data_IF_425685077246
#
_entry.id   IF_425685077246
#
_cell.length_a   1.000
_cell.length_b   1.000
_cell.length_c   1.000
_cell.angle_alpha   90.00
_cell.angle_beta   90.00
_cell.angle_gamma   90.00
#
_symmetry.space_group_name_H-M   'P 1'
#
loop_
_entity.id
_entity.type
_entity.pdbx_description
1 polymer ?
#
# COMPACT_ATOMS: atom_id res chain seq x y z
N UNK A 1 24.17 9.55 -5.30
CA UNK A 1 23.63 8.14 -5.68
C UNK A 1 22.87 8.72 -7.01
N UNK A 2 22.05 7.80 -7.60
CA UNK A 2 21.10 8.29 -8.45
C UNK A 2 19.81 7.55 -8.38
N UNK A 3 18.67 8.01 -7.94
CA UNK A 3 17.35 7.56 -7.44
C UNK A 3 17.04 6.52 -8.79
N UNK A 4 16.22 5.61 -8.67
CA UNK A 4 15.51 3.93 -9.23
C UNK A 4 14.63 4.03 -9.25
N UNK A 5 13.54 3.59 -9.81
CA UNK A 5 11.99 3.24 -9.84
C UNK A 5 12.10 1.69 -9.88
N UNK A 6 11.70 1.04 -8.65
CA UNK A 6 11.77 -0.71 -8.75
C UNK A 6 10.40 -1.14 -9.62
N UNK A 7 10.34 -2.67 -9.79
CA UNK A 7 9.39 -3.12 -10.25
C UNK A 7 8.05 -3.10 -9.48
N UNK A 8 8.16 -2.31 -8.69
CA UNK A 8 6.68 -2.06 -7.26
C UNK A 8 5.72 -1.08 -8.35
N UNK A 9 6.33 -0.32 -8.67
CA UNK A 9 5.33 0.81 -9.54
C UNK A 9 4.66 0.98 -10.00
N UNK A 10 3.07 1.56 -9.74
CA UNK A 10 2.06 1.44 -9.89
C UNK A 10 1.71 2.65 -11.38
N UNK A 11 2.39 3.08 -11.88
CA UNK A 11 2.39 3.84 -12.60
C UNK A 11 1.56 4.79 -12.63
N UNK A 12 1.24 5.52 -11.28
CA UNK A 12 0.10 6.42 -11.15
C UNK A 12 1.06 8.24 -11.45
N UNK A 13 1.91 7.74 -12.40
CA UNK A 13 2.56 8.81 -13.26
C UNK A 13 2.56 10.53 -12.06
N UNK A 14 2.40 10.29 -10.65
CA UNK A 14 2.57 11.55 -9.60
C UNK A 14 4.06 12.47 -9.58
N UNK A 15 5.27 11.57 -10.08
CA UNK A 15 6.73 11.46 -9.79
C UNK A 15 7.20 12.51 -11.19
N UNK A 16 6.64 12.13 -12.10
CA UNK A 16 6.91 12.86 -13.35
C UNK A 16 6.98 14.37 -13.29
N UNK A 17 5.53 15.21 -12.55
CA UNK A 17 6.17 16.68 -12.71
C UNK A 17 6.54 17.36 -11.59
N UNK A 18 7.11 16.27 -10.73
CA UNK A 18 7.98 16.76 -9.35
C UNK A 18 9.63 16.48 -9.39
N UNK A 19 10.14 16.30 -10.71
CA UNK A 19 10.96 15.88 -11.13
C UNK A 19 11.46 17.39 -11.82
N UNK A 20 12.92 18.44 -11.03
CA UNK A 20 12.93 19.57 -11.14
C UNK A 20 14.09 19.65 -12.89
N UNK A 21 14.55 18.40 -13.05
CA UNK A 21 15.28 17.99 -13.91
C UNK A 21 15.19 17.20 -15.17
N UNK A 22 13.49 17.27 -15.07
CA UNK A 22 12.56 16.04 -16.14
C UNK A 22 13.53 14.83 -16.20
N UNK A 23 14.17 14.17 -15.20
CA UNK A 23 14.64 12.72 -15.39
C UNK A 23 13.60 11.63 -15.30
N UNK A 24 12.63 12.17 -15.17
CA UNK A 24 11.64 10.33 -14.89
C UNK A 24 10.94 10.71 -16.04
N UNK A 25 10.67 9.22 -17.21
CA UNK A 25 9.86 9.21 -18.30
C UNK A 25 9.20 7.77 -18.05
N UNK A 26 7.83 7.51 -18.93
CA UNK A 26 7.02 6.67 -18.87
C UNK A 26 7.96 5.28 -19.75
N UNK A 27 8.00 4.72 -19.14
CA UNK A 27 8.55 3.32 -19.44
C UNK A 27 7.22 2.17 -19.39
N UNK A 28 7.59 0.61 -20.15
CA UNK A 28 6.97 -0.33 -20.05
C UNK A 28 7.38 -1.40 -19.30
N UNK A 29 7.41 -1.79 -18.19
CA UNK A 29 5.94 -1.78 -17.47
C UNK A 29 6.00 -0.62 -16.75
N UNK A 30 7.18 -0.15 -16.10
CA UNK A 30 7.26 1.18 -14.85
C UNK A 30 7.95 2.11 -15.60
N UNK A 31 7.72 3.12 -14.70
CA UNK A 31 8.32 4.47 -14.80
C UNK A 31 9.72 4.57 -14.67
N UNK A 32 10.69 5.09 -15.56
CA UNK A 32 12.52 5.34 -15.35
C UNK A 32 12.83 6.01 -15.45
N UNK A 33 13.94 6.16 -13.89
CA UNK A 33 14.77 7.35 -13.84
C UNK A 33 15.99 7.56 -14.85
N UNK A 34 16.47 8.33 -15.24
CA UNK A 34 17.62 8.46 -16.31
C UNK A 34 18.58 9.15 -15.65
N UNK A 35 19.63 8.21 -15.12
CA UNK A 35 20.80 8.47 -13.78
C UNK A 35 21.32 9.36 -14.62
N UNK A 36 21.62 9.79 -15.82
CA UNK A 36 22.46 10.98 -16.09
C UNK A 36 21.66 12.49 -16.05
N UNK A 37 20.41 12.39 -15.79
CA UNK A 37 19.58 13.63 -15.52
C UNK A 37 19.31 13.77 -14.04
N UNK A 38 19.65 12.37 -12.98
CA UNK A 38 18.95 12.55 -12.34
C UNK A 38 19.98 13.64 -11.01
N UNK A 39 19.87 14.21 -10.01
CA UNK A 39 20.51 14.47 -9.07
C UNK A 39 20.20 15.06 -7.83
N UNK A 40 19.31 13.78 -7.62
CA UNK A 40 19.04 13.27 -6.16
C UNK A 40 18.25 14.88 -5.43
N UNK A 41 17.38 15.51 -6.33
CA UNK A 41 17.20 17.10 -5.98
C UNK A 41 18.13 17.82 -5.37
N UNK A 42 19.54 17.39 -5.39
CA UNK A 42 20.28 17.98 -4.28
C UNK A 42 20.80 19.64 -5.65
N UNK A 43 20.38 20.94 -4.55
CA UNK A 43 20.48 22.20 -4.95
C UNK A 43 19.06 22.72 -4.99
N UNK A 44 17.85 21.96 -5.54
CA UNK A 44 16.46 21.96 -5.30
C UNK A 44 15.70 21.97 -4.13
N UNK A 45 16.10 20.42 -3.59
CA UNK A 45 15.11 20.02 -2.36
C UNK A 45 16.18 19.31 -1.18
N UNK A 46 16.22 19.41 -0.75
CA UNK A 46 16.72 18.36 0.76
C UNK A 46 16.27 17.41 0.74
N UNK A 47 14.88 17.11 0.06
CA UNK A 47 14.75 15.44 0.12
C UNK A 47 14.58 15.28 -1.30
N UNK A 48 14.30 14.08 -1.79
CA UNK A 48 13.53 13.69 -3.09
C UNK A 48 13.02 13.44 -3.64
N UNK A 49 12.07 14.52 -3.85
CA UNK A 49 10.98 14.76 -4.59
C UNK A 49 10.13 13.81 -5.01
N UNK A 50 11.02 13.21 -5.68
CA UNK A 50 9.61 11.79 -6.53
C UNK A 50 9.62 10.83 -5.17
N UNK A 51 10.61 10.70 -3.82
CA UNK A 51 10.23 9.77 -3.27
C UNK A 51 9.06 9.74 -2.23
N UNK A 52 9.19 11.64 -2.33
CA UNK A 52 7.90 12.02 -1.21
C UNK A 52 6.58 11.56 -1.99
N UNK A 53 6.32 12.08 -3.13
CA UNK A 53 4.58 11.57 -3.80
C UNK A 53 4.70 10.49 -3.89
N UNK A 54 5.63 9.57 -3.35
CA UNK A 54 5.45 8.39 -4.44
C UNK A 54 4.39 7.42 -3.35
N UNK A 55 3.18 6.84 -3.75
CA UNK A 55 2.19 6.11 -2.69
C UNK A 55 2.76 4.89 -2.45
N UNK A 56 3.45 4.11 -3.04
CA UNK A 56 4.15 2.66 -2.88
C UNK A 56 5.72 2.54 -2.58
N UNK A 57 6.33 3.79 -2.45
CA UNK A 57 7.37 4.34 -1.91
C UNK A 57 9.10 3.48 -2.84
N UNK A 58 8.20 3.18 -4.29
CA UNK A 58 9.45 2.55 -5.11
C UNK A 58 10.24 3.10 -5.73
N UNK A 59 10.81 4.13 -5.17
CA UNK A 59 12.07 5.23 -5.61
C UNK A 59 13.05 5.26 -4.32
N UNK A 60 13.71 4.05 -4.91
CA UNK A 60 14.88 3.90 -4.27
C UNK A 60 16.54 4.43 -4.68
N UNK A 61 17.05 4.28 -4.21
CA UNK A 61 18.71 5.14 -4.19
C UNK A 61 19.51 3.41 -5.08
N UNK A 62 19.92 3.86 -6.14
CA UNK A 62 20.77 2.90 -7.05
C UNK A 62 22.06 2.11 -6.38
N UNK A 63 22.11 0.61 -6.03
CA UNK A 63 23.48 0.48 -5.67
C UNK A 63 24.71 0.70 -6.50
N UNK A 64 23.95 0.31 -8.19
CA UNK A 64 25.32 0.57 -8.97
C UNK A 64 25.66 2.02 -9.20
N UNK A 65 24.88 2.79 -9.39
CA UNK A 65 24.87 4.45 -9.50
C UNK A 65 25.46 5.46 -8.31
N UNK A 66 26.60 4.90 -7.12
CA UNK A 66 27.02 5.51 -6.12
C UNK A 66 27.61 7.33 -6.30
N UNK A 67 27.06 8.03 -6.36
CA UNK A 67 27.80 9.66 -6.23
C UNK A 67 27.40 10.84 -5.38
N UNK A 68 28.77 11.63 -5.46
CA UNK A 68 29.30 12.33 -4.24
C UNK A 68 28.03 13.48 -4.49
N UNK A 69 27.74 14.54 -3.29
CA UNK A 69 27.12 15.86 -3.14
C UNK A 69 27.86 16.56 -4.44
N UNK A 70 28.90 16.76 -4.21
CA UNK A 70 29.82 17.60 -5.21
C UNK A 70 29.78 17.14 -6.79
N UNK A 71 29.56 15.93 -7.21
CA UNK A 71 29.16 15.14 -8.30
C UNK A 71 27.68 16.04 -8.87
N UNK A 72 27.15 15.58 -8.05
CA UNK A 72 25.64 15.94 -8.23
C UNK A 72 25.37 17.33 -8.45
N UNK A 73 26.01 18.44 -7.91
CA UNK A 73 25.42 19.87 -7.90
C UNK A 73 26.19 20.32 -8.94
N UNK A 74 27.59 19.77 -9.41
CA UNK A 74 28.12 20.39 -10.64
C UNK A 74 27.26 19.74 -12.22
N UNK A 75 26.81 18.52 -11.83
CA UNK A 75 25.65 17.95 -12.70
C UNK A 75 24.10 19.35 -12.71
N UNK A 76 23.86 19.38 -11.68
CA UNK A 76 22.36 20.50 -12.12
C UNK A 76 22.74 21.83 -12.25
N UNK A 77 24.21 22.22 -12.02
CA UNK A 77 24.86 23.38 -12.60
C UNK A 77 25.17 23.58 -13.73
N UNK A 78 25.37 22.01 -14.09
CA UNK A 78 25.35 22.27 -15.92
C UNK A 78 23.90 21.93 -17.17
N UNK A 79 22.62 21.32 -16.19
CA UNK A 79 21.78 21.25 -16.31
C UNK A 79 20.52 22.45 -16.17
N UNK A 80 20.92 23.39 -15.34
CA UNK A 80 20.25 24.47 -15.33
C UNK A 80 21.39 26.04 -15.40
N UNK A 81 21.93 26.04 -16.57
CA UNK A 81 22.83 26.93 -16.51
C UNK A 81 22.50 28.94 -15.91
N UNK A 82 20.87 29.04 -16.05
CA UNK A 82 20.11 29.97 -15.68
C UNK A 82 19.92 30.34 -14.13
N UNK A 83 20.49 28.93 -13.42
CA UNK A 83 19.57 28.73 -11.99
C UNK A 83 21.15 29.21 -11.36
N UNK A 84 21.04 30.43 -10.33
CA UNK A 84 22.10 30.21 -9.69
C UNK A 84 22.32 29.07 -7.83
N UNK A 85 22.67 28.49 -8.07
CA UNK A 85 23.00 27.60 -6.81
C UNK A 85 24.19 27.79 -5.90
N UNK A 86 23.58 28.14 -4.50
CA UNK A 86 25.16 28.79 -3.52
C UNK A 86 25.37 27.57 -2.92
N UNK A 87 26.80 27.93 -2.42
CA UNK A 87 27.57 27.12 -2.00
C UNK A 87 27.72 26.63 -0.82
N UNK A 88 26.24 26.61 -0.32
CA UNK A 88 25.74 26.44 1.24
C UNK A 88 24.12 25.73 0.87
N UNK A 89 23.93 24.49 0.15
CA UNK A 89 22.64 24.19 -0.05
C UNK A 89 22.16 23.01 0.76
N UNK A 90 20.99 23.09 1.51
CA UNK A 90 20.57 21.94 2.56
C UNK A 90 20.63 20.84 1.38
N UNK A 91 20.64 19.77 2.00
CA UNK A 91 21.12 18.34 1.02
C UNK A 91 20.30 17.34 1.95
N UNK A 92 20.06 16.23 1.54
CA UNK A 92 19.95 14.81 2.03
C UNK A 92 21.44 14.18 2.92
N UNK A 93 22.33 15.22 2.01
CA UNK A 93 23.93 14.63 2.58
C UNK A 93 24.38 15.05 4.04
N UNK A 94 23.71 16.51 3.69
CA UNK A 94 23.77 18.03 4.83
C UNK A 94 22.94 17.88 5.54
N UNK A 95 21.90 17.54 6.30
CA UNK A 95 20.80 17.33 6.88
C UNK A 95 21.39 18.36 8.16
N UNK A 96 20.94 19.60 8.13
CA UNK A 96 21.23 20.99 9.42
C UNK A 96 22.34 21.43 9.50
N UNK A 97 22.96 21.61 8.29
CA UNK A 97 24.17 22.38 8.49
C UNK A 97 24.27 23.60 7.08
N UNK A 98 22.89 23.79 6.69
CA UNK A 98 22.81 24.76 5.42
C UNK A 98 21.71 25.85 6.24
N UNK A 99 21.81 26.18 7.66
CA UNK A 99 20.59 27.33 8.46
C UNK A 99 22.00 28.66 8.07
N UNK A 100 22.02 29.56 7.26
CA UNK A 100 21.93 30.95 7.04
C UNK A 100 21.58 31.59 5.48
N UNK A 101 20.60 32.20 6.18
CA UNK A 101 19.55 31.99 4.63
C UNK A 101 19.90 32.74 3.61
N UNK A 102 19.50 32.63 2.40
CA UNK A 102 18.42 33.64 1.40
C UNK A 102 17.49 32.79 0.72
N UNK A 103 16.31 33.35 0.62
CA UNK A 103 15.67 32.98 -0.65
C UNK A 103 15.42 31.70 -1.74
N UNK A 104 15.14 30.98 -1.50
CA UNK A 104 14.82 29.83 -2.64
C UNK A 104 14.13 31.02 -4.29
N UNK A 105 15.06 30.53 -5.63
CA UNK A 105 14.82 31.36 -6.15
C UNK A 105 13.28 30.73 -7.01
N UNK A 106 12.66 31.92 -6.81
CA UNK A 106 11.27 32.04 -7.66
C UNK A 106 11.48 31.95 -9.20
N UNK A 107 10.64 31.00 -10.18
CA UNK A 107 10.53 30.69 -11.47
C UNK A 107 9.27 30.71 -11.25
N UNK A 108 8.38 31.35 -12.42
CA UNK A 108 6.90 31.63 -12.60
C UNK A 108 7.02 30.53 -13.06
N UNK A 109 5.18 30.38 -13.04
CA UNK A 109 4.72 29.14 -13.74
C UNK A 109 4.28 29.55 -15.15
N UNK A 110 4.04 28.57 -15.98
CA UNK A 110 3.62 28.99 -17.09
C UNK A 110 2.35 28.36 -16.65
N UNK A 111 1.04 29.25 -17.49
CA UNK A 111 -0.34 29.29 -17.42
C UNK A 111 -1.15 28.59 -17.40
N UNK A 112 -2.12 27.95 -16.44
CA UNK A 112 -3.25 26.77 -17.30
C UNK A 112 -3.62 27.57 -18.57
N UNK A 113 -4.40 26.37 -19.36
CA UNK A 113 -5.35 26.34 -19.81
C UNK A 113 -6.70 25.56 -19.41
N UNK A 114 -7.44 26.02 -19.43
CA UNK A 114 -9.49 25.58 -19.17
C UNK A 114 -9.97 25.57 -20.13
N UNK A 115 -10.86 24.22 -19.87
CA UNK A 115 -11.20 23.14 -20.39
C UNK A 115 -11.86 23.23 -22.04
N UNK A 116 -11.26 22.33 -22.64
CA UNK A 116 -12.86 22.17 -23.79
C UNK A 116 -13.46 20.42 -23.46
N UNK A 117 -14.67 20.23 -22.90
CA UNK A 117 -15.78 19.63 -22.91
C UNK A 117 -16.00 19.31 -23.76
N UNK A 118 -15.97 17.91 -24.65
CA UNK A 118 -16.89 17.01 -25.65
C UNK A 118 -16.42 15.32 -25.75
N UNK A 119 -17.46 15.17 -25.32
CA UNK A 119 -17.72 13.64 -25.43
C UNK A 119 -18.91 13.61 -26.46
N UNK A 120 -19.71 12.79 -27.01
CA UNK A 120 -19.64 11.34 -27.31
C UNK A 120 -19.16 10.73 -28.28
N UNK A 121 -19.08 9.40 -29.24
CA UNK A 121 -19.60 8.00 -29.49
C UNK A 121 -18.21 7.65 -29.96
N UNK A 122 -18.08 6.26 -30.47
CA UNK A 122 -19.20 5.18 -30.47
C UNK A 122 -18.21 3.81 -30.18
N UNK A 123 -18.65 3.02 -29.50
CA UNK A 123 -18.50 1.40 -29.94
C UNK A 123 -17.49 0.94 -30.92
N UNK A 124 -16.23 -0.23 -30.02
CA UNK A 124 -16.25 -1.08 -30.45
C UNK A 124 -16.11 -2.28 -30.02
N UNK A 125 -16.83 -3.01 -30.02
CA UNK A 125 -17.11 -4.65 -29.03
C UNK A 125 -16.33 -4.92 -29.20
N UNK A 126 -15.88 -6.02 -28.07
CA UNK A 126 -14.49 -6.69 -27.53
C UNK A 126 -14.26 -8.06 -28.25
N UNK A 127 -13.22 -8.45 -28.72
CA UNK A 127 -12.44 -10.05 -28.95
C UNK A 127 -12.72 -10.48 -27.48
N UNK A 128 -12.73 -11.83 -27.48
CA UNK A 128 -13.58 -12.39 -25.94
C UNK A 128 -12.21 -12.60 -25.12
N UNK A 129 -12.19 -11.65 -24.46
CA UNK A 129 -11.41 -12.13 -23.07
C UNK A 129 -11.19 -13.32 -22.70
N UNK A 130 -10.11 -13.79 -22.92
CA UNK A 130 -9.82 -15.28 -22.21
C UNK A 130 -10.42 -14.77 -20.73
N UNK A 131 -11.63 -16.19 -20.24
CA UNK A 131 -12.26 -16.34 -18.77
C UNK A 131 -11.13 -15.78 -17.72
N UNK A 132 -11.17 -14.47 -17.26
CA UNK A 132 -10.30 -14.15 -16.17
C UNK A 132 -11.39 -14.83 -15.15
N UNK A 133 -10.46 -15.74 -14.45
CA UNK A 133 -11.32 -16.64 -13.05
C UNK A 133 -11.54 -15.53 -12.48
N UNK A 134 -12.68 -15.19 -11.97
CA UNK A 134 -12.79 -13.83 -10.84
C UNK A 134 -11.94 -14.41 -8.99
N UNK A 135 -10.46 -14.27 -9.66
CA UNK A 135 -10.00 -14.71 -8.53
C UNK A 135 -10.79 -14.13 -7.24
N UNK A 136 -10.68 -15.22 -6.71
CA UNK A 136 -11.35 -14.17 -4.94
C UNK A 136 -10.53 -13.07 -4.34
N UNK A 137 -10.58 -12.61 -4.47
CA UNK A 137 -10.14 -11.18 -4.29
C UNK A 137 -10.65 -10.99 -2.58
N UNK A 138 -9.67 -11.09 -1.59
CA UNK A 138 -9.90 -10.57 -0.32
C UNK A 138 -10.40 -9.21 -0.02
N UNK A 139 -11.57 -9.33 0.44
CA UNK A 139 -12.47 -8.10 0.13
C UNK A 139 -11.39 -7.33 1.43
N UNK A 140 -10.35 -6.52 0.82
CA UNK A 140 -10.20 -5.58 2.06
C UNK A 140 -11.13 -4.99 2.82
N UNK A 141 -10.90 -5.28 4.12
CA UNK A 141 -11.66 -4.89 5.37
C UNK A 141 -11.27 -2.91 5.44
N UNK A 142 -12.00 -2.16 5.15
CA UNK A 142 -11.79 -0.67 5.59
C UNK A 142 -12.37 -0.44 6.32
N UNK A 143 -11.39 -0.32 7.50
CA UNK A 143 -11.43 0.44 8.80
C UNK A 143 -11.87 2.05 8.86
N UNK A 144 -13.28 2.28 9.73
CA UNK A 144 -12.93 4.08 9.95
C UNK A 144 -11.94 4.17 10.66
N UNK A 145 -10.92 5.27 10.15
CA UNK A 145 -10.52 6.06 11.68
C UNK A 145 -10.63 6.61 12.57
N UNK A 146 -10.36 6.76 13.44
CA UNK A 146 -11.21 7.58 15.10
C UNK A 146 -10.13 9.08 14.81
N UNK A 147 -10.63 10.05 15.26
CA UNK A 147 -9.78 11.38 14.99
C UNK A 147 -9.44 11.46 16.03
N UNK A 148 -8.35 12.31 16.22
CA UNK A 148 -7.65 12.94 17.82
C UNK A 148 -8.57 13.37 18.77
N UNK A 149 -9.01 12.67 20.05
CA UNK A 149 -9.45 13.07 20.84
C UNK A 149 -9.34 14.46 21.42
N UNK A 150 -8.58 15.14 21.35
CA UNK A 150 -8.67 16.57 21.13
C UNK A 150 -9.40 17.43 20.01
N UNK A 151 -9.96 16.74 18.95
CA UNK A 151 -10.35 17.36 17.86
C UNK A 151 -12.00 17.17 17.65
N UNK A 152 -12.12 16.55 18.95
CA UNK A 152 -13.82 16.87 19.25
C UNK A 152 -14.25 17.34 19.80
N UNK A 153 -15.53 18.45 19.53
CA UNK A 153 -16.30 19.61 19.93
C UNK A 153 -17.58 19.29 20.84
N UNK A 154 -17.38 19.89 21.45
CA UNK A 154 -18.78 19.85 22.59
C UNK A 154 -19.48 20.96 22.31
N UNK A 155 -21.16 21.05 22.30
CA UNK A 155 -21.79 22.04 22.57
C UNK A 155 -22.18 22.03 23.90
N UNK A 156 -21.81 23.62 24.34
CA UNK A 156 -22.04 23.70 25.94
C UNK A 156 -23.07 25.34 25.42
N UNK A 157 -23.87 25.09 26.60
CA UNK A 157 -24.98 26.08 26.55
C UNK A 157 -24.23 27.13 27.60
N UNK A 158 -24.75 28.35 27.38
CA UNK A 158 -24.25 29.37 28.07
C UNK A 158 -25.30 29.85 29.54
N UNK A 159 -24.73 29.32 30.63
CA UNK A 159 -25.73 29.92 31.71
C UNK A 159 -26.44 31.01 31.43
N UNK A 160 -26.01 32.35 31.30
CA UNK A 160 -26.55 33.43 31.08
C UNK A 160 -27.17 34.04 30.18
N UNK A 161 -27.23 33.81 28.88
CA UNK A 161 -27.85 34.17 27.79
C UNK A 161 -28.40 32.64 27.18
N UNK A 162 -28.31 31.43 27.67
CA UNK A 162 -28.55 30.39 26.98
C UNK A 162 -28.91 29.96 25.67
N UNK A 163 -27.36 30.75 25.05
CA UNK A 163 -27.44 29.93 23.36
C UNK A 163 -26.08 29.25 23.63
N UNK A 164 -26.57 28.12 22.45
CA UNK A 164 -25.72 27.24 22.49
C UNK A 164 -24.13 27.77 21.25
N UNK A 165 -22.97 27.31 22.45
CA UNK A 165 -22.03 27.56 21.55
C UNK A 165 -20.93 25.94 21.02
N UNK A 166 -20.12 25.90 20.34
CA UNK A 166 -19.70 24.90 20.05
C UNK A 166 -17.61 25.19 20.31
N UNK A 167 -17.29 24.24 21.33
CA UNK A 167 -16.05 24.22 22.03
C UNK A 167 -15.27 22.71 22.16
N UNK A 168 -13.94 23.09 21.89
CA UNK A 168 -12.93 22.29 21.46
C UNK A 168 -13.31 20.89 23.25
N UNK A 169 -12.88 20.00 22.99
CA UNK A 169 -12.39 19.08 24.33
C UNK A 169 -11.35 19.71 25.01
N UNK A 170 -10.20 20.17 23.84
CA UNK A 170 -9.03 20.82 24.88
C UNK A 170 -9.36 21.32 25.44
N UNK A 171 -10.33 22.62 25.26
CA UNK A 171 -10.66 24.02 26.27
C UNK A 171 -11.00 23.24 27.36
N UNK A 172 -11.80 21.80 27.59
CA UNK A 172 -11.82 21.15 28.88
C UNK A 172 -10.87 20.68 29.95
N UNK A 173 -10.00 21.41 30.06
CA UNK A 173 -8.99 21.05 30.71
C UNK A 173 -9.60 21.88 32.44
N UNK A 174 -9.19 20.88 33.19
CA UNK A 174 -9.30 21.74 34.57
C UNK A 174 -8.16 22.80 35.14
N UNK A 175 -9.01 23.55 35.44
CA UNK A 175 -8.37 25.19 35.38
C UNK A 175 -8.50 25.90 34.36
N UNK A 176 -8.96 25.39 33.21
CA UNK A 176 -9.19 26.37 32.24
C UNK A 176 -9.83 27.03 31.97
N UNK A 177 -10.32 28.51 31.69
CA UNK A 177 -11.44 30.06 31.96
C UNK A 177 -12.11 29.44 29.81
N UNK A 178 -12.97 29.14 29.56
CA UNK A 178 -13.62 29.35 28.33
C UNK A 178 -14.75 30.86 28.39
N UNK A 179 -14.55 31.42 27.37
CA UNK A 179 -15.44 32.61 27.54
C UNK A 179 -16.47 32.32 26.23
N UNK A 180 -18.02 32.50 26.91
CA UNK A 180 -19.12 32.45 26.27
C UNK A 180 -18.49 33.75 24.65
N UNK A 181 -19.23 33.00 23.69
CA UNK A 181 -18.79 34.02 22.14
C UNK A 181 -20.14 34.94 22.22
N UNK A 182 -21.00 34.94 22.59
CA UNK A 182 -21.97 35.89 22.43
C UNK A 182 -22.31 36.60 23.54
N UNK A 183 -21.59 36.63 24.96
CA UNK A 183 -22.17 37.36 26.26
C UNK A 183 -20.57 37.71 26.90
N UNK A 184 -19.72 36.95 26.58
CA UNK A 184 -18.35 37.07 26.42
C UNK A 184 -18.05 36.80 28.28
N UNK A 185 -19.21 36.11 28.96
CA UNK A 185 -18.98 35.54 30.23
C UNK A 185 -18.17 34.77 30.37
N UNK A 186 -17.64 34.72 31.78
CA UNK A 186 -16.46 33.31 31.78
C UNK A 186 -17.09 32.66 32.32
N UNK A 187 -16.85 31.11 32.08
CA UNK A 187 -16.91 29.86 32.61
C UNK A 187 -15.67 29.04 33.07
N UNK A 188 -15.73 28.67 33.95
CA UNK A 188 -13.96 28.07 34.76
C UNK A 188 -14.92 26.49 34.46
N UNK A 189 -14.06 25.51 34.04
CA UNK A 189 -14.34 24.27 33.99
C UNK A 189 -13.98 23.48 35.22
N UNK A 190 -15.15 23.12 35.57
CA UNK A 190 -15.39 21.77 36.81
C UNK A 190 -14.88 20.22 36.37
N UNK A 191 -14.18 20.01 37.63
CA UNK A 191 -13.39 18.61 37.65
C UNK A 191 -14.34 17.41 37.18
N UNK A 192 -15.53 17.59 37.71
CA UNK A 192 -17.04 16.63 37.74
C UNK A 192 -17.10 16.24 36.06
N UNK A 193 -16.85 17.80 35.24
CA UNK A 193 -17.44 17.66 33.79
C UNK A 193 -16.25 17.14 32.91
N UNK A 194 -15.42 17.94 33.38
CA UNK A 194 -13.55 16.63 32.65
C UNK A 194 -13.64 15.35 32.88
N UNK A 195 -13.61 15.35 34.03
CA UNK A 195 -13.73 13.64 34.09
C UNK A 195 -14.95 13.13 33.55
N UNK A 196 -15.95 13.21 32.99
CA UNK A 196 -17.27 12.43 32.43
C UNK A 196 -16.80 12.70 31.01
N UNK A 197 -16.16 14.00 30.11
CA UNK A 197 -15.58 14.03 29.02
C UNK A 197 -14.46 13.03 28.63
N UNK A 198 -13.79 12.76 29.77
CA UNK A 198 -12.55 11.90 29.49
C UNK A 198 -13.17 10.35 29.72
N UNK A 199 -13.53 10.08 30.58
CA UNK A 199 -14.07 8.90 30.75
C UNK A 199 -14.95 8.28 29.33
N UNK A 200 -15.68 8.98 29.07
CA UNK A 200 -16.60 8.73 28.22
C UNK A 200 -15.62 8.36 26.70
N UNK A 201 -14.97 9.79 26.27
CA UNK A 201 -14.26 9.53 25.27
C UNK A 201 -13.00 8.00 25.39
N UNK A 202 -12.32 7.76 26.53
CA UNK A 202 -11.73 6.87 26.75
C UNK A 202 -12.53 5.21 26.69
N UNK A 203 -13.60 5.23 27.43
CA UNK A 203 -13.95 4.19 27.28
C UNK A 203 -15.08 3.80 25.72
N UNK A 204 -15.14 4.56 24.72
CA UNK A 204 -15.68 4.76 23.56
C UNK A 204 -14.41 4.03 22.45
N UNK A 205 -13.04 4.70 22.88
CA UNK A 205 -11.82 4.11 22.07
C UNK A 205 -11.26 2.96 22.44
N UNK A 206 -11.26 2.60 23.37
CA UNK A 206 -11.34 1.64 23.93
C UNK A 206 -12.04 0.20 23.31
N UNK A 207 -13.26 0.74 23.27
CA UNK A 207 -13.99 -0.05 22.59
C UNK A 207 -14.00 -0.18 21.46
N UNK A 208 -14.11 0.55 20.76
CA UNK A 208 -13.22 1.01 19.30
C UNK A 208 -12.42 -0.48 19.30
N UNK A 209 -11.30 -0.09 19.08
CA UNK A 209 -10.15 -0.73 18.93
C UNK A 209 -10.61 -2.26 19.61
N UNK A 210 -11.20 -2.56 20.57
CA UNK A 210 -11.27 -4.25 21.04
C UNK A 210 -12.25 -4.57 19.33
N UNK A 211 -13.39 -3.80 19.04
CA UNK A 211 -14.04 -4.29 17.87
C UNK A 211 -13.18 -4.69 17.15
N UNK A 212 -12.76 -3.23 16.52
CA UNK A 212 -11.88 -4.10 15.23
C UNK A 212 -10.90 -5.34 15.34
N UNK A 213 -10.25 -5.39 16.44
CA UNK A 213 -8.80 -6.32 16.50
C UNK A 213 -10.58 -7.46 17.07
N UNK A 214 -11.69 -7.60 17.52
CA UNK A 214 -12.49 -9.22 17.48
C UNK A 214 -12.81 -9.63 16.07
N UNK A 215 -13.06 -8.33 15.46
CA UNK A 215 -13.31 -8.98 14.01
C UNK A 215 -12.08 -9.41 12.95
N UNK A 216 -10.66 -8.38 13.15
CA UNK A 216 -10.04 -9.23 12.46
C UNK A 216 -9.60 -10.78 13.05
N UNK A 217 -9.38 -10.76 14.54
CA UNK A 217 -9.36 -12.37 14.76
C UNK A 217 -10.14 -13.31 14.32
N UNK A 218 -11.24 -12.64 14.27
CA UNK A 218 -13.14 -13.83 14.02
C UNK A 218 -12.44 -14.19 12.46
N UNK A 219 -12.09 -13.10 11.44
CA UNK A 219 -11.45 -13.38 9.92
C UNK A 219 -10.49 -14.48 9.86
N UNK A 220 -9.72 -13.73 10.36
CA UNK A 220 -8.48 -14.53 10.35
C UNK A 220 -8.49 -16.35 10.84
N UNK A 221 -9.28 -16.54 12.13
CA UNK A 221 -9.88 -17.86 12.31
C UNK A 221 -10.67 -18.71 11.30
N UNK A 222 -11.48 -18.06 10.99
CA UNK A 222 -12.22 -18.35 9.87
C UNK A 222 -11.38 -18.21 8.62
N UNK A 223 -10.90 -18.01 8.02
CA UNK A 223 -9.95 -18.01 7.01
C UNK A 223 -8.59 -19.56 6.75
N UNK A 224 -8.26 -19.56 8.11
CA UNK A 224 -7.73 -20.63 8.52
C UNK A 224 -8.40 -22.07 8.70
N UNK A 225 -9.68 -22.00 9.33
CA UNK A 225 -10.64 -22.98 9.55
C UNK A 225 -10.99 -23.70 7.80
N UNK A 226 -11.05 -22.47 7.02
CA UNK A 226 -11.48 -22.61 5.26
C UNK A 226 -9.90 -23.74 5.03
N UNK A 227 -9.25 -22.85 4.82
CA UNK A 227 -8.05 -23.24 4.56
C UNK A 227 -7.71 -24.47 5.18
N UNK A 228 -7.69 -25.15 6.19
CA UNK A 228 -7.32 -26.04 6.38
C UNK A 228 -8.14 -27.60 6.29
N UNK A 229 -9.69 -26.97 6.21
CA UNK A 229 -10.84 -27.69 5.47
C UNK A 229 -10.77 -28.33 4.33
N UNK A 230 -10.44 -27.19 3.26
CA UNK A 230 -9.75 -27.43 2.12
C UNK A 230 -8.39 -28.30 1.45
N UNK A 231 -7.79 -28.26 2.54
CA UNK A 231 -6.36 -28.57 2.40
C UNK A 231 -6.85 -30.53 2.93
N UNK A 232 -7.58 -30.62 3.74
CA UNK A 232 -7.79 -31.94 4.08
C UNK A 232 -9.15 -32.85 3.54
N UNK A 233 -9.58 -31.79 2.38
CA UNK A 233 -10.34 -32.43 1.34
C UNK A 233 -9.69 -32.92 0.11
N UNK A 234 -8.69 -31.72 -0.34
CA UNK A 234 -7.19 -32.46 -1.15
C UNK A 234 -6.74 -33.60 -0.79
N UNK A 235 -6.04 -33.82 0.33
CA UNK A 235 -5.34 -35.07 0.69
C UNK A 235 -6.15 -36.34 0.53
N UNK A 236 -7.45 -36.21 0.83
CA UNK A 236 -8.25 -37.16 1.32
C UNK A 236 -8.67 -37.87 -0.47
N UNK A 237 -8.79 -36.72 -1.85
CA UNK A 237 -8.85 -37.00 -2.72
C UNK A 237 -7.66 -37.47 -3.25
N UNK A 238 -6.77 -37.18 -3.27
CA UNK A 238 -5.32 -37.14 -3.75
C UNK A 238 -5.03 -39.12 -2.95
N UNK A 239 -5.43 -39.12 -1.85
CA UNK A 239 -5.37 -40.27 -1.09
C UNK A 239 -6.29 -41.48 -2.17
N UNK A 240 -7.61 -41.41 -2.55
CA UNK A 240 -8.22 -42.03 -3.22
C UNK A 240 -7.79 -42.16 -4.37
N UNK A 241 -7.17 -41.37 -4.95
CA UNK A 241 -6.41 -41.30 -6.08
C UNK A 241 -5.52 -42.23 -6.93
N UNK A 242 -4.45 -42.52 -5.17
CA UNK A 242 -3.39 -43.40 -4.95
C UNK A 242 -4.29 -44.69 -4.88
N UNK A 243 -5.14 -45.05 -3.97
CA UNK A 243 -5.53 -45.84 -3.94
C UNK A 243 -6.33 -47.11 -4.93
N UNK A 244 -6.96 -46.11 -6.13
CA UNK A 244 -7.02 -46.58 -7.44
C UNK A 244 -6.02 -47.12 -8.27
N UNK A 245 -4.90 -46.61 -8.01
CA UNK A 245 -3.88 -46.40 -9.16
C UNK A 245 -3.27 -47.68 -8.03
N UNK A 246 -3.55 -48.14 -7.16
CA UNK A 246 -2.61 -49.40 -6.18
C UNK A 246 -3.68 -50.07 -6.86
N UNK A 247 -5.10 -50.32 -7.15
CA UNK A 247 -5.85 -51.32 -7.55
C UNK A 247 -5.47 -51.45 -8.92
N UNK A 248 -5.08 -50.77 -9.84
CA UNK A 248 -5.29 -51.16 -10.83
C UNK A 248 -3.57 -51.83 -11.62
N UNK A 249 -2.49 -51.14 -10.51
CA UNK A 249 -1.24 -51.91 -10.63
C UNK A 249 -1.07 -53.46 -10.12
N UNK A 250 -2.02 -53.63 -8.96
CA UNK A 250 -2.20 -55.21 -9.04
C UNK A 250 -2.90 -55.91 -9.89
N UNK A 251 -3.72 -55.12 -10.14
CA UNK A 251 -4.94 -56.19 -11.64
C UNK A 251 -3.89 -56.28 -12.71
N UNK A 252 -2.85 -55.52 -13.36
CA UNK A 252 -2.06 -54.99 -14.08
C UNK A 252 -0.83 -56.74 -13.46
N UNK A 253 -0.16 -56.58 -12.88
CA UNK A 253 0.60 -57.87 -12.08
C UNK A 253 -0.44 -59.15 -12.19
N UNK A 254 -1.86 -59.53 -11.49
CA UNK A 254 -1.92 -60.63 -11.98
C UNK A 254 -2.10 -61.19 -13.32
N UNK A 255 -2.71 -60.10 -14.20
CA UNK A 255 -2.53 -60.51 -15.69
C UNK A 255 -1.13 -61.19 -16.21
N UNK A 256 -0.24 -60.37 -15.73
CA UNK A 256 1.04 -60.78 -15.76
C UNK A 256 1.68 -61.80 -15.38
N UNK A 257 0.97 -62.21 -14.44
CA UNK A 257 1.37 -63.79 -13.57
C UNK A 257 1.09 -64.62 -14.11
N UNK A 258 -0.48 -64.67 -14.75
CA UNK A 258 -1.14 -65.42 -15.95
C UNK A 258 -0.90 -65.54 -16.90
N UNK A 259 -0.55 -64.82 -18.09
CA UNK A 259 -0.09 -64.54 -18.79
C UNK A 259 1.67 -65.25 -19.01
N UNK A 260 1.20 -66.75 -20.08
CA UNK A 260 1.64 -67.58 -20.62
C UNK A 260 2.48 -67.10 -21.58
N UNK A 261 4.00 -66.44 -21.59
CA UNK A 261 4.50 -65.73 -22.69
C UNK A 261 5.00 -67.27 -23.59
N UNK A 262 5.06 -66.76 -25.41
CA UNK A 262 5.19 -67.74 -26.20
C UNK A 262 6.72 -68.47 -26.13
N UNK A 263 6.89 -69.05 -25.16
CA UNK A 263 8.67 -69.30 -25.30
C UNK A 263 8.52 -70.35 -24.03
N UNK A 264 7.95 -70.23 -23.24
CA UNK A 264 8.17 -71.65 -21.86
C UNK A 264 7.94 -72.82 -23.10
N UNK A 265 8.81 -73.85 -22.40
CA UNK A 265 8.64 -75.62 -22.69
C UNK A 265 7.62 -76.01 -22.44
N UNK A 266 6.79 -76.67 -22.78
CA UNK A 266 5.49 -77.13 -23.13
C UNK A 266 6.07 -78.52 -22.72
N UNK A 267 6.02 -79.12 -21.20
CA UNK A 267 6.63 -80.06 -20.53
C UNK A 267 5.61 -81.33 -21.20
N UNK A 268 5.92 -81.88 -22.23
CA UNK A 268 5.08 -83.36 -22.88
C UNK A 268 5.73 -84.39 -21.46
N UNK A 269 4.30 -84.06 -20.98
CA UNK A 269 3.83 -85.56 -19.93
C UNK A 269 2.66 -85.48 -19.38
N UNK A 270 1.82 -85.46 -20.13
CA UNK A 270 0.12 -86.17 -19.99
C UNK A 270 -0.21 -87.19 -21.18
N UNK A 271 -0.41 -87.99 -21.46
CA UNK A 271 -1.28 -89.20 -21.94
C UNK A 271 -2.60 -88.54 -22.83
N UNK A 272 -1.94 -88.55 -23.81
CA UNK A 272 -3.11 -89.08 -24.75
C UNK A 272 -3.77 -89.93 -24.98
N UNK A 273 -5.05 -90.16 -24.43
CA UNK A 273 -5.67 -91.71 -24.53
C UNK A 273 -7.00 -91.03 -24.75
N UNK A 274 -6.92 -91.34 -26.46
CA UNK A 274 -8.42 -91.40 -27.07
C UNK A 274 -8.69 -92.86 -27.15
N UNK A 275 -9.76 -92.86 -26.62
CA UNK A 275 -10.48 -94.84 -26.92
C UNK A 275 -11.73 -94.62 -26.00
#
# INVERSE_FOLDING_TARGET
MATMITNDCINCGACEPECPNNAISQGDPVYVIDPLLCTECVGFHDYEACAAVCPVDCCVTDPNNIETEEALIARARTLHPETQFADNFESRFRKGQGKEGTEAPKKEAPARPAPSAAAPAAAASPEPAAFATPGYGEAEVNFVPLPDIDSWSISVRCFKCHKTHVESVRSFMIGNVIFCPHCNQSMVVRDNLNFHIRTLLKDSYDKWEREQTEFTDKTEKELAQFVERRAREAQAFEAHQQRELAKIREQLDAIGETYDAPGKPIRKGSRFGWG
#
